data_IF_476141889944
#
_entry.id   IF_476141889944
#
_cell.length_a   1.000
_cell.length_b   1.000
_cell.length_c   1.000
_cell.angle_alpha   90.00
_cell.angle_beta   90.00
_cell.angle_gamma   90.00
#
_symmetry.space_group_name_H-M   'P 1'
#
loop_
_entity.id
_entity.type
_entity.pdbx_description
1 polymer ?
#
# COMPACT_ATOMS: atom_id res chain seq x y z
N UNK A 1 6.94 -12.09 13.44
CA UNK A 1 7.21 -10.51 12.85
C UNK A 1 5.68 -10.13 12.91
N UNK A 2 4.35 -10.95 12.63
CA UNK A 2 2.88 -11.04 13.07
C UNK A 2 2.43 -10.06 13.64
N UNK A 3 3.50 -10.27 15.18
CA UNK A 3 2.69 -9.39 15.79
C UNK A 3 2.61 -7.73 15.91
N UNK A 4 3.63 -7.68 15.29
CA UNK A 4 4.43 -5.76 15.39
C UNK A 4 2.84 -5.06 14.48
N UNK A 5 2.49 -6.03 13.01
CA UNK A 5 2.02 -5.61 11.91
C UNK A 5 0.24 -5.98 12.59
N UNK A 6 -0.07 -6.89 13.09
CA UNK A 6 -1.70 -6.99 13.75
C UNK A 6 -1.87 -5.85 15.23
N UNK A 7 -0.63 -6.02 15.82
CA UNK A 7 -1.00 -4.82 16.66
C UNK A 7 -0.87 -3.41 16.15
N UNK A 8 -0.34 -2.86 15.28
CA UNK A 8 -0.20 -1.50 14.54
C UNK A 8 -1.28 -1.19 13.47
N UNK A 9 -2.32 -2.02 13.45
CA UNK A 9 -3.62 -2.64 12.74
C UNK A 9 -4.49 -2.45 13.85
N UNK A 10 -4.36 -2.93 15.07
CA UNK A 10 -5.55 -2.78 16.13
C UNK A 10 -5.92 -1.46 16.76
N UNK A 11 -4.25 -0.99 17.43
CA UNK A 11 -3.65 0.17 17.41
C UNK A 11 -4.44 1.41 17.24
N UNK A 12 -4.12 1.26 15.76
CA UNK A 12 -4.38 2.30 14.66
C UNK A 12 -6.43 2.75 14.91
N UNK A 13 -6.99 0.93 14.78
CA UNK A 13 -8.38 1.38 14.81
C UNK A 13 -9.21 2.04 16.09
N UNK A 14 -8.76 1.14 17.32
CA UNK A 14 -8.94 1.48 18.31
C UNK A 14 -8.66 3.48 18.73
N UNK A 15 -7.47 3.90 17.90
CA UNK A 15 -7.57 5.28 17.98
C UNK A 15 -8.28 6.33 17.17
N UNK A 16 -9.19 5.32 16.02
CA UNK A 16 -9.03 6.20 14.80
C UNK A 16 -8.75 6.96 14.41
N UNK A 17 -6.90 6.22 14.41
CA UNK A 17 -6.04 6.62 13.25
C UNK A 17 -6.03 6.45 12.04
N UNK A 18 -5.61 7.25 11.27
CA UNK A 18 -5.07 6.29 9.79
C UNK A 18 -4.27 5.27 9.74
N UNK A 19 -4.72 4.25 9.09
CA UNK A 19 -3.93 2.86 9.01
C UNK A 19 -2.68 3.48 8.58
N UNK A 20 -1.55 2.98 9.15
CA UNK A 20 -0.26 2.79 8.76
C UNK A 20 0.11 2.01 7.20
N UNK A 21 -0.51 1.06 7.12
CA UNK A 21 -0.78 0.49 5.42
C UNK A 21 -2.38 0.19 4.73
N UNK A 22 -2.34 1.41 3.99
CA UNK A 22 -3.61 1.47 4.22
C UNK A 22 -4.09 0.91 2.62
N UNK A 23 -5.73 1.38 2.09
CA UNK A 23 -6.37 0.49 1.28
C UNK A 23 -5.42 0.65 -0.54
N UNK A 24 -4.60 1.81 -0.61
CA UNK A 24 -4.08 2.36 -1.78
C UNK A 24 -2.26 1.85 -2.22
N UNK A 25 -1.92 1.47 -0.63
CA UNK A 25 -0.89 0.46 -0.24
C UNK A 25 -1.65 -1.00 -1.37
N UNK A 26 -2.48 -1.56 -0.38
CA UNK A 26 -2.86 -2.55 -1.07
C UNK A 26 -3.41 -2.86 -2.48
N UNK A 27 -4.22 -2.04 -2.41
CA UNK A 27 -4.60 -1.85 -4.52
C UNK A 27 -3.09 -1.74 -5.56
N UNK A 28 -2.20 -0.92 -5.11
CA UNK A 28 -0.56 -0.76 -5.71
C UNK A 28 0.08 -2.03 -5.96
N UNK A 29 0.03 -2.61 -4.53
CA UNK A 29 0.93 -4.07 -4.70
C UNK A 29 -0.19 -4.89 -5.18
N UNK A 30 -1.75 -5.08 -5.18
CA UNK A 30 -2.45 -6.38 -5.82
C UNK A 30 -2.29 -5.95 -7.63
N UNK A 31 -2.16 -4.57 -7.58
CA UNK A 31 -2.40 -4.64 -9.11
C UNK A 31 -0.95 -5.25 -9.80
N UNK A 32 0.20 -5.46 -9.15
CA UNK A 32 1.35 -6.50 -9.78
C UNK A 32 0.84 -7.50 -10.17
N UNK A 33 0.04 -8.05 -9.76
CA UNK A 33 0.00 -9.83 -10.45
C UNK A 33 -0.94 -9.70 -12.13
N UNK A 34 -1.84 -8.58 -11.77
CA UNK A 34 -2.47 -8.95 -13.33
C UNK A 34 -1.50 -7.93 -14.16
N UNK A 35 -0.69 -6.99 -14.04
CA UNK A 35 0.22 -6.39 -14.46
C UNK A 35 1.10 -7.48 -15.21
N UNK A 36 1.99 -8.13 -14.20
CA UNK A 36 3.03 -8.69 -14.32
C UNK A 36 2.34 -9.89 -15.59
N UNK A 37 1.01 -10.63 -15.82
CA UNK A 37 0.49 -11.18 -16.55
C UNK A 37 0.50 -10.46 -17.90
N UNK A 38 -0.54 -9.80 -18.11
CA UNK A 38 -0.05 -9.01 -19.18
C UNK A 38 1.21 -8.47 -20.01
N UNK A 39 1.81 -7.94 -18.93
CA UNK A 39 3.39 -7.99 -19.69
C UNK A 39 4.20 -8.84 -20.70
N UNK A 40 3.59 -10.55 -19.32
CA UNK A 40 4.39 -11.36 -20.39
C UNK A 40 3.71 -11.66 -21.37
N UNK A 41 2.41 -11.55 -21.40
CA UNK A 41 1.52 -11.61 -22.57
C UNK A 41 1.50 -11.07 -23.53
N UNK A 42 1.72 -9.73 -23.72
CA UNK A 42 2.22 -8.70 -24.44
C UNK A 42 3.95 -8.61 -24.85
N UNK A 43 4.76 -9.75 -24.76
CA UNK A 43 6.15 -9.76 -25.08
C UNK A 43 6.69 -9.25 -23.94
N UNK A 44 6.77 -9.28 -23.11
CA UNK A 44 7.38 -8.14 -21.55
C UNK A 44 7.72 -7.05 -21.93
N UNK A 45 6.61 -6.65 -22.19
CA UNK A 45 6.60 -5.18 -22.67
C UNK A 45 6.31 -4.28 -21.27
N UNK A 46 6.82 -3.20 -21.14
CA UNK A 46 7.01 -1.96 -19.99
C UNK A 46 5.22 -1.68 -20.20
N UNK A 47 4.21 -1.48 -19.04
CA UNK A 47 3.21 -1.08 -18.37
C UNK A 47 3.33 -0.26 -17.72
N UNK A 48 2.31 0.91 -18.20
CA UNK A 48 2.17 2.00 -16.90
C UNK A 48 1.11 1.33 -15.63
N UNK A 49 1.87 2.17 -14.75
CA UNK A 49 1.32 1.70 -13.44
C UNK A 49 0.23 2.49 -12.96
N UNK A 50 -1.33 2.11 -12.71
CA UNK A 50 -2.62 2.80 -11.91
C UNK A 50 -2.21 3.28 -11.29
N UNK A 51 -2.57 4.74 -11.20
CA UNK A 51 -2.59 5.20 -9.50
C UNK A 51 -3.97 5.80 -9.06
N UNK A 52 -3.87 4.78 -8.21
CA UNK A 52 -5.07 4.65 -7.35
C UNK A 52 -5.81 5.70 -6.40
N UNK A 53 -3.96 6.87 -6.19
CA UNK A 53 -4.45 7.86 -5.34
C UNK A 53 -4.71 9.31 -5.98
N UNK A 54 -5.21 9.06 -7.19
CA UNK A 54 -5.06 10.17 -7.97
C UNK A 54 -4.65 11.36 -8.02
N UNK A 55 -3.31 11.05 -7.77
CA UNK A 55 -1.89 12.03 -7.53
C UNK A 55 -1.33 12.39 -6.58
N UNK A 56 -2.29 12.17 -5.19
CA UNK A 56 -2.64 12.43 -3.80
C UNK A 56 -0.94 11.75 -3.49
N UNK A 57 -0.45 10.77 -3.72
CA UNK A 57 0.56 9.90 -3.76
C UNK A 57 1.58 11.22 -3.23
N UNK A 58 1.72 12.14 -4.32
CA UNK A 58 2.85 13.20 -4.03
C UNK A 58 3.35 13.99 -3.16
N UNK A 59 1.46 14.18 -2.36
CA UNK A 59 1.67 15.21 -1.34
C UNK A 59 1.88 14.35 0.17
N UNK A 60 1.40 12.79 0.09
CA UNK A 60 0.92 12.14 1.72
C UNK A 60 1.98 11.85 2.28
N UNK A 61 1.76 12.10 3.70
CA UNK A 61 3.53 12.22 4.63
C UNK A 61 3.69 10.53 4.78
N UNK A 62 4.60 9.70 4.75
CA UNK A 62 4.72 8.80 5.05
C UNK A 62 4.35 8.20 6.70
N UNK A 63 3.89 7.69 7.75
CA UNK A 63 3.25 7.32 8.47
C UNK A 63 3.69 5.69 9.68
N UNK A 64 4.51 4.87 8.49
CA UNK A 64 4.92 3.66 8.95
C UNK A 64 5.81 4.24 10.01
N UNK A 65 5.66 3.15 11.51
CA UNK A 65 7.30 3.23 12.41
C UNK A 65 7.93 4.30 12.77
N UNK A 66 6.84 5.27 12.70
CA UNK A 66 7.52 6.49 12.89
C UNK A 66 7.98 7.07 14.46
N UNK A 67 6.89 6.45 15.58
CA UNK A 67 7.08 6.39 16.66
C UNK A 67 7.08 5.02 17.40
N UNK A 68 6.85 5.10 18.64
CA UNK A 68 6.86 3.21 19.50
C UNK A 68 5.17 3.33 19.90
N UNK A 69 4.06 4.56 19.22
CA UNK A 69 2.86 4.17 19.54
C UNK A 69 1.85 2.56 19.39
N UNK A 70 2.93 1.85 18.30
CA UNK A 70 2.52 0.75 17.99
C UNK A 70 3.57 -0.19 17.75
#
# INVERSE_FOLDING_TARGET
MDWFVIHAFVEALKAKAPMPIDIYDALAWSAITPLSEQSIAEGNRTLDFPDFTRGQWRTRKPIFALNDAY
#
